data_IF_918290421978
#
_entry.id   IF_918290421978
#
_cell.length_a   1.000
_cell.length_b   1.000
_cell.length_c   1.000
_cell.angle_alpha   90.00
_cell.angle_beta   90.00
_cell.angle_gamma   90.00
#
_symmetry.space_group_name_H-M   'P 1'
#
loop_
_entity.id
_entity.type
_entity.pdbx_description
1 polymer ?
#
# COMPACT_ATOMS: atom_id res chain seq x y z
N UNK A 1 47.19 -8.94 13.15
CA UNK A 1 45.59 -9.86 12.90
C UNK A 1 44.48 -9.75 13.71
N UNK A 2 44.49 -9.10 15.03
CA UNK A 2 43.30 -8.97 15.88
C UNK A 2 42.65 -7.46 15.19
N UNK A 3 43.32 -6.36 14.67
CA UNK A 3 43.20 -5.36 14.00
C UNK A 3 42.16 -5.35 12.92
N UNK A 4 42.79 -6.60 11.58
CA UNK A 4 42.45 -7.15 10.45
C UNK A 4 41.20 -7.56 10.91
N UNK A 5 40.83 -8.18 11.63
CA UNK A 5 39.70 -8.92 11.87
C UNK A 5 38.78 -8.27 12.39
N UNK A 6 38.89 -7.02 13.34
CA UNK A 6 37.75 -5.74 13.57
C UNK A 6 37.71 -5.06 12.72
N UNK A 7 38.14 -5.20 11.21
CA UNK A 7 38.11 -4.08 10.16
C UNK A 7 37.36 -4.93 9.72
N UNK A 8 37.12 -6.15 9.31
CA UNK A 8 36.32 -7.38 8.73
C UNK A 8 34.76 -7.12 9.08
N UNK A 9 34.97 -7.29 10.47
CA UNK A 9 33.57 -7.50 11.21
C UNK A 9 32.80 -6.28 11.43
N UNK A 10 33.48 -5.17 11.09
CA UNK A 10 33.38 -3.88 11.30
C UNK A 10 32.60 -3.48 9.42
N UNK A 11 33.20 -4.29 8.23
CA UNK A 11 32.38 -4.37 7.13
C UNK A 11 31.27 -5.36 6.81
N UNK A 12 31.09 -6.00 7.48
CA UNK A 12 30.32 -7.36 7.40
C UNK A 12 28.95 -6.71 8.29
N UNK A 13 29.28 -5.94 9.39
CA UNK A 13 27.72 -5.46 10.03
C UNK A 13 27.05 -4.22 9.03
N UNK A 14 28.19 -3.78 8.45
CA UNK A 14 27.48 -2.32 7.64
C UNK A 14 26.73 -2.64 6.46
N UNK A 15 26.89 -4.14 5.77
CA UNK A 15 25.91 -4.27 4.90
C UNK A 15 24.64 -5.01 5.09
N UNK A 16 24.37 -5.20 6.51
CA UNK A 16 23.14 -5.40 7.83
C UNK A 16 21.93 -4.54 7.91
N UNK A 17 22.18 -3.34 7.39
CA UNK A 17 21.52 -2.41 7.36
C UNK A 17 20.17 -3.02 6.24
N UNK A 18 19.28 -3.88 6.32
CA UNK A 18 18.45 -4.42 5.86
C UNK A 18 17.30 -3.00 4.56
N UNK A 19 17.92 -2.81 3.60
CA UNK A 19 17.23 -1.47 2.76
C UNK A 19 15.58 -2.58 2.43
N UNK A 20 14.84 -2.07 4.03
CA UNK A 20 13.53 -1.81 3.48
C UNK A 20 13.54 -0.70 2.62
N UNK A 21 13.84 -0.61 1.13
CA UNK A 21 13.32 -0.16 -0.04
C UNK A 21 12.08 -0.87 0.18
N UNK A 22 11.05 -0.57 0.99
CA UNK A 22 9.82 -0.83 0.09
C UNK A 22 9.63 -0.05 -1.23
N UNK A 23 9.32 -1.38 -2.03
CA UNK A 23 9.56 -0.32 -3.51
C UNK A 23 8.30 -0.31 -3.18
N UNK A 24 8.25 1.28 -3.26
CA UNK A 24 6.99 2.14 -2.67
C UNK A 24 6.60 2.94 -4.02
N UNK A 25 5.58 1.95 -5.06
CA UNK A 25 5.25 2.32 -5.94
C UNK A 25 3.73 3.52 -6.24
N UNK A 26 4.25 4.39 -5.63
CA UNK A 26 3.78 5.49 -5.34
C UNK A 26 2.99 5.98 -6.41
N UNK A 27 4.00 6.07 -7.54
CA UNK A 27 3.45 5.60 -9.46
C UNK A 27 3.52 4.33 -9.28
N UNK A 28 2.29 3.68 -9.71
CA UNK A 28 2.34 2.72 -10.58
C UNK A 28 0.87 2.04 -10.97
N UNK A 29 -0.04 2.85 -11.49
CA UNK A 29 -1.25 1.89 -11.67
C UNK A 29 -0.84 1.04 -12.96
N UNK A 30 0.35 1.06 -13.45
CA UNK A 30 0.91 0.40 -14.30
C UNK A 30 0.86 -1.25 -14.12
N UNK A 31 0.58 -1.99 -15.21
CA UNK A 31 1.20 -3.13 -14.81
C UNK A 31 2.85 -3.88 -14.79
N UNK A 32 3.56 -4.60 -13.57
CA UNK A 32 4.82 -4.59 -14.13
C UNK A 32 5.20 -6.36 -13.76
N UNK A 33 6.23 -6.84 -14.87
CA UNK A 33 6.28 -8.33 -15.15
C UNK A 33 7.34 -9.36 -14.49
N UNK A 34 6.43 -10.25 -13.98
CA UNK A 34 7.29 -11.36 -13.05
C UNK A 34 8.69 -11.02 -12.80
N UNK A 35 9.54 -10.63 -14.40
CA UNK A 35 10.86 -10.37 -14.39
C UNK A 35 11.90 -8.97 -13.64
N UNK A 36 11.02 -7.99 -13.68
CA UNK A 36 11.00 -6.76 -13.12
C UNK A 36 10.59 -7.15 -11.10
N UNK A 37 9.91 -7.85 -11.28
CA UNK A 37 9.73 -8.13 -9.75
C UNK A 37 10.66 -9.12 -9.69
N UNK A 38 11.49 -10.16 -10.32
CA UNK A 38 12.74 -10.98 -10.13
C UNK A 38 13.67 -9.81 -9.76
N UNK A 39 14.06 -9.11 -10.41
CA UNK A 39 15.20 -8.26 -10.60
C UNK A 39 15.25 -7.43 -9.06
N UNK A 40 14.11 -6.74 -8.02
CA UNK A 40 14.11 -6.20 -8.06
C UNK A 40 14.18 -6.70 -6.12
N UNK A 41 13.38 -8.39 -6.11
CA UNK A 41 14.06 -9.66 -5.21
C UNK A 41 15.82 -9.39 -5.38
N UNK A 42 16.19 -9.71 -6.22
CA UNK A 42 17.52 -10.26 -6.51
C UNK A 42 18.36 -8.95 -5.96
N UNK A 43 17.99 -7.78 -5.93
CA UNK A 43 18.93 -6.53 -5.48
C UNK A 43 18.16 -6.63 -4.11
N UNK A 44 17.66 -7.66 -3.59
CA UNK A 44 17.85 -7.80 -1.50
C UNK A 44 16.27 -6.90 -1.04
N UNK A 45 15.44 -6.45 -1.99
CA UNK A 45 13.95 -6.04 -1.60
C UNK A 45 13.12 -7.10 -1.41
N UNK A 46 13.19 -7.62 0.14
CA UNK A 46 11.98 -8.57 0.61
C UNK A 46 10.30 -8.27 0.72
N UNK A 47 10.16 -6.97 0.30
CA UNK A 47 9.21 -6.71 0.61
C UNK A 47 8.12 -6.11 -0.86
N UNK A 48 7.17 -6.22 -1.24
CA UNK A 48 6.57 -5.25 -2.16
C UNK A 48 4.85 -4.78 -1.50
N UNK A 49 4.88 -3.11 -2.14
CA UNK A 49 3.30 -3.17 -1.63
C UNK A 49 2.29 -2.42 -3.11
N UNK A 50 1.17 -3.29 -3.14
CA UNK A 50 0.65 -2.98 -4.59
C UNK A 50 -0.97 -2.33 -4.39
N UNK A 51 -1.20 -1.62 -5.31
CA UNK A 51 -2.25 -1.08 -5.13
C UNK A 51 -2.83 -1.80 -5.70
N UNK A 52 -4.19 -2.17 -4.37
CA UNK A 52 -5.14 -2.85 -4.86
C UNK A 52 -6.98 -1.91 -4.59
N UNK A 53 -6.50 -0.87 -4.29
CA UNK A 53 -7.57 -0.43 -4.60
C UNK A 53 -7.52 1.22 -4.66
N UNK A 54 -7.95 2.10 -5.34
CA UNK A 54 -7.95 3.59 -5.91
C UNK A 54 -8.71 5.19 -5.50
N UNK A 55 -8.44 5.55 -5.28
CA UNK A 55 -9.51 6.91 -5.20
C UNK A 55 -9.90 7.78 -6.60
N UNK A 56 -10.77 8.38 -6.75
CA UNK A 56 -11.38 9.12 -7.41
C UNK A 56 -9.88 9.99 -8.19
N UNK A 57 -10.28 10.22 -9.51
CA UNK A 57 -8.56 11.33 -9.83
C UNK A 57 -9.44 11.44 -11.37
N UNK A 58 -9.44 13.14 -11.73
CA UNK A 58 -10.23 13.70 -12.99
C UNK A 58 -11.45 12.94 -13.15
N UNK A 59 -11.27 12.45 -14.01
CA UNK A 59 -12.73 11.95 -14.38
C UNK A 59 -13.38 10.34 -14.02
N UNK A 60 -12.23 10.06 -13.42
CA UNK A 60 -12.69 8.46 -12.82
C UNK A 60 -13.29 8.74 -11.23
N UNK A 61 -14.10 7.76 -11.25
CA UNK A 61 -15.09 8.21 -10.19
C UNK A 61 -13.96 7.59 -9.18
N UNK A 62 -13.10 6.49 -9.35
CA UNK A 62 -12.25 5.82 -8.10
C UNK A 62 -12.69 4.97 -7.67
N UNK A 63 -12.34 4.89 -6.16
CA UNK A 63 -13.88 3.72 -5.28
C UNK A 63 -14.26 2.33 -5.87
N UNK A 64 -12.58 1.60 -6.70
CA UNK A 64 -13.43 0.34 -7.12
C UNK A 64 -11.23 -0.08 -7.29
N UNK A 65 -11.01 -1.85 -7.11
CA UNK A 65 -9.92 -2.56 -7.33
C UNK A 65 -9.55 -1.94 -8.23
N UNK A 66 -8.20 -2.04 -7.98
CA UNK A 66 -6.97 -1.80 -9.37
C UNK A 66 -6.89 -2.68 -10.53
N UNK A 67 -7.40 -2.31 -11.76
CA UNK A 67 -7.56 -3.48 -12.91
C UNK A 67 -5.96 -4.24 -12.68
N UNK A 68 -4.96 -3.75 -12.35
CA UNK A 68 -4.13 -4.18 -12.45
C UNK A 68 -3.85 -5.46 -11.10
N UNK A 69 -3.98 -5.30 -9.91
CA UNK A 69 -4.16 -5.69 -8.47
C UNK A 69 -3.45 -7.01 -8.77
N UNK A 70 -4.76 -8.23 -9.09
CA UNK A 70 -4.27 -9.38 -9.23
C UNK A 70 -3.33 -9.92 -9.90
N UNK A 71 -3.10 -8.68 -11.81
CA UNK A 71 -1.87 -9.10 -11.97
C UNK A 71 -0.55 -8.99 -11.63
N UNK A 72 -0.15 -7.87 -11.21
CA UNK A 72 0.74 -7.69 -10.22
C UNK A 72 0.87 -8.35 -8.78
N UNK A 73 0.09 -9.07 -8.31
CA UNK A 73 -0.23 -9.55 -7.44
C UNK A 73 0.97 -11.21 -7.35
N UNK A 74 0.62 -11.65 -8.76
CA UNK A 74 0.47 -12.69 -9.51
C UNK A 74 2.21 -12.38 -9.91
N UNK A 75 2.73 -11.85 -10.72
CA UNK A 75 3.96 -11.81 -10.91
C UNK A 75 4.83 -11.21 -10.00
N UNK A 76 4.24 -10.40 -8.46
CA UNK A 76 5.07 -10.19 -7.41
C UNK A 76 5.58 -11.96 -6.73
N UNK A 77 4.10 -12.55 -6.93
CA UNK A 77 4.56 -14.07 -6.38
C UNK A 77 5.68 -14.63 -6.95
N UNK A 78 5.41 -15.04 -8.31
CA UNK A 78 6.25 -15.23 -9.57
C UNK A 78 8.07 -14.79 -9.45
N UNK A 79 8.10 -13.73 -9.34
CA UNK A 79 9.28 -13.02 -9.18
C UNK A 79 9.83 -13.45 -7.67
N UNK A 80 8.92 -13.79 -6.81
CA UNK A 80 9.74 -14.45 -5.86
C UNK A 80 9.47 -13.80 -4.46
N UNK A 81 8.69 -12.75 -4.61
CA UNK A 81 7.95 -12.10 -3.16
C UNK A 81 7.16 -13.15 -2.32
N UNK A 82 7.53 -13.18 -0.95
CA UNK A 82 6.99 -13.78 0.25
C UNK A 82 6.13 -12.89 1.38
N UNK A 83 6.43 -11.57 0.88
CA UNK A 83 6.06 -11.08 1.58
C UNK A 83 5.75 -9.32 0.75
N UNK A 84 4.05 -9.85 0.48
CA UNK A 84 3.07 -8.85 -0.18
C UNK A 84 2.57 -7.77 0.52
N UNK A 85 2.29 -6.71 0.47
CA UNK A 85 1.32 -5.81 1.08
C UNK A 85 0.43 -5.51 0.01
N UNK A 86 -0.26 -4.52 0.93
CA UNK A 86 -1.28 -3.92 -0.20
C UNK A 86 -1.54 -2.06 0.29
N UNK A 87 -1.61 -1.44 -1.14
CA UNK A 87 -2.28 -0.01 0.01
C UNK A 87 -3.61 0.10 -0.93
N UNK A 88 -4.52 0.87 -0.11
CA UNK A 88 -5.80 1.30 -0.50
C UNK A 88 -5.80 2.41 -0.38
N UNK A 89 -5.79 3.32 -1.57
CA UNK A 89 -5.99 4.52 -1.52
C UNK A 89 -7.69 5.00 -2.11
N UNK A 90 -8.46 5.24 -0.36
CA UNK A 90 -9.96 5.37 -0.60
C UNK A 90 -10.25 6.17 -1.88
N UNK A 91 -11.54 6.31 -2.41
CA UNK A 91 -12.04 7.37 -2.22
C UNK A 91 -13.13 8.38 -1.62
N UNK A 92 -12.44 9.22 -1.27
CA UNK A 92 -13.08 10.72 -0.11
C UNK A 92 -13.35 11.49 -1.38
N UNK A 93 -14.41 12.61 -0.76
CA UNK A 93 -14.33 14.14 -0.89
C UNK A 93 -15.34 13.82 -2.51
N UNK A 94 -15.80 13.02 -3.24
CA UNK A 94 -16.99 12.57 -4.23
C UNK A 94 -18.30 11.76 -3.76
N UNK A 95 -19.05 12.71 -4.66
CA UNK A 95 -20.32 12.19 -4.04
C UNK A 95 -20.86 10.41 -4.74
N UNK A 96 -19.73 10.83 -5.24
CA UNK A 96 -19.53 8.82 -6.18
C UNK A 96 -18.87 7.92 -5.38
N UNK A 97 -18.52 8.28 -4.24
CA UNK A 97 -17.63 7.79 -3.22
C UNK A 97 -18.81 6.71 -2.21
N UNK A 98 -18.05 5.61 -2.88
CA UNK A 98 -19.26 4.24 -1.41
C UNK A 98 -18.65 4.51 -0.12
N UNK A 99 -19.52 4.24 0.71
CA UNK A 99 -18.94 4.11 2.27
C UNK A 99 -18.13 3.79 2.74
N UNK A 100 -17.17 3.81 3.88
CA UNK A 100 -15.92 3.67 3.96
C UNK A 100 -15.87 1.69 4.25
N UNK A 101 -16.98 0.97 4.68
CA UNK A 101 -17.09 -0.29 4.72
C UNK A 101 -17.23 -0.80 3.69
N UNK A 102 -17.90 0.02 2.77
CA UNK A 102 -18.29 -1.10 1.66
C UNK A 102 -16.80 -0.78 0.54
N UNK A 103 -16.11 0.06 0.64
CA UNK A 103 -15.18 0.37 -0.21
C UNK A 103 -13.77 -0.75 0.59
N UNK A 104 -14.20 -0.82 1.73
CA UNK A 104 -13.37 -2.21 2.78
C UNK A 104 -13.60 -3.40 2.01
N UNK A 105 -14.76 -3.83 1.95
CA UNK A 105 -15.36 -4.85 1.30
C UNK A 105 -15.41 -5.15 0.10
N UNK A 106 -15.66 -4.49 -1.00
CA UNK A 106 -14.74 -5.08 -1.90
C UNK A 106 -13.24 -5.04 -2.11
N UNK A 107 -12.44 -4.75 -1.21
CA UNK A 107 -11.05 -4.93 -1.32
C UNK A 107 -10.74 -6.33 -0.50
N UNK A 108 -11.34 -6.78 0.55
CA UNK A 108 -11.64 -7.93 1.18
C UNK A 108 -12.10 -9.19 0.30
N UNK A 109 -13.22 -8.72 -0.41
CA UNK A 109 -14.18 -10.13 -0.64
C UNK A 109 -13.06 -10.49 -2.38
N UNK A 110 -12.46 -9.35 -2.96
CA UNK A 110 -11.66 -9.51 -4.08
C UNK A 110 -10.27 -10.17 -3.72
N UNK A 111 -9.58 -10.31 -2.22
CA UNK A 111 -8.18 -11.08 -1.79
C UNK A 111 -8.81 -12.45 -1.42
N UNK A 112 -10.32 -12.55 -0.70
CA UNK A 112 -10.62 -13.55 -0.32
C UNK A 112 -11.01 -14.51 -1.86
N UNK A 113 -11.67 -13.62 -2.53
CA UNK A 113 -11.79 -14.55 -3.95
C UNK A 113 -10.64 -15.23 -4.96
N UNK A 114 -9.93 -14.39 -4.63
CA UNK A 114 -8.17 -14.55 -5.57
C UNK A 114 -7.49 -15.53 -4.36
N UNK A 115 -7.60 -15.81 -3.56
CA UNK A 115 -6.87 -16.71 -2.22
C UNK A 115 -5.41 -16.21 -2.30
N UNK A 116 -5.63 -14.34 -1.95
CA UNK A 116 -4.61 -13.97 -2.22
C UNK A 116 -3.91 -13.87 -0.18
N UNK A 117 -2.70 -14.16 -0.34
CA UNK A 117 -1.78 -14.40 1.23
C UNK A 117 -1.56 -12.63 0.81
N UNK A 118 -2.00 -11.76 1.63
CA UNK A 118 -1.45 -10.40 2.04
C UNK A 118 -1.10 -10.53 3.44
N UNK A 119 -0.18 -9.69 3.79
CA UNK A 119 0.85 -9.57 4.98
C UNK A 119 0.13 -8.28 5.80
N UNK A 120 0.17 -7.29 5.63
CA UNK A 120 0.06 -6.08 5.59
C UNK A 120 -0.95 -5.16 4.69
N UNK A 121 -2.33 -4.57 4.92
CA UNK A 121 -3.16 -3.20 4.46
C UNK A 121 -2.59 -2.19 5.13
N UNK A 122 -2.29 -1.44 3.93
CA UNK A 122 -2.09 0.30 4.19
C UNK A 122 -3.28 1.23 3.59
N UNK A 123 -4.17 1.43 4.76
CA UNK A 123 -4.95 2.77 4.27
C UNK A 123 -3.98 4.26 4.34
N UNK A 124 -4.02 4.30 2.31
CA UNK A 124 -3.17 5.83 1.93
C UNK A 124 -4.20 6.47 2.31
N UNK A 125 -3.90 7.76 3.33
CA UNK A 125 -4.41 9.04 3.09
C UNK A 125 -3.57 10.14 2.73
N UNK A 126 -3.59 10.80 1.75
CA UNK A 126 -3.53 11.72 1.02
C UNK A 126 -4.39 12.70 0.50
N UNK A 127 -3.89 14.10 0.95
CA UNK A 127 -4.53 15.31 0.25
C UNK A 127 -4.10 15.57 -1.17
N UNK A 128 -5.10 15.23 -2.22
CA UNK A 128 -4.58 15.04 -3.40
C UNK A 128 -5.87 16.10 -4.62
N UNK A 129 -5.32 17.56 -4.63
CA UNK A 129 -6.33 18.57 -5.16
C UNK A 129 -6.96 17.99 -6.50
N UNK A 130 -6.28 17.09 -7.56
CA UNK A 130 -7.18 16.43 -8.65
C UNK A 130 -8.09 15.74 -8.30
N UNK A 131 -7.63 15.06 -7.29
CA UNK A 131 -8.94 13.78 -6.92
C UNK A 131 -9.57 14.55 -6.08
N UNK A 132 -9.74 15.51 -5.27
CA UNK A 132 -10.42 15.98 -4.54
C UNK A 132 -10.63 15.18 -2.71
N UNK A 133 -9.62 14.39 -2.85
CA UNK A 133 -9.43 13.29 -2.03
C UNK A 133 -9.45 13.75 -0.67
N UNK A 134 -9.86 13.44 0.51
CA UNK A 134 -9.35 13.87 1.50
C UNK A 134 -9.88 15.80 1.90
N UNK A 135 -10.54 16.19 1.21
CA UNK A 135 -10.23 17.99 1.37
C UNK A 135 -11.94 18.05 1.96
N UNK A 136 -12.32 17.54 2.98
CA UNK A 136 -13.47 17.39 3.80
C UNK A 136 -13.17 18.17 5.15
N UNK A 137 -12.38 19.11 5.35
CA UNK A 137 -11.96 19.55 6.15
C UNK A 137 -11.93 18.65 7.91
N UNK A 138 -11.33 19.12 8.70
CA UNK A 138 -10.46 18.09 9.71
C UNK A 138 -11.67 17.10 10.59
N UNK A 139 -12.91 17.90 11.04
CA UNK A 139 -14.03 17.31 11.37
C UNK A 139 -14.34 16.06 11.08
N UNK A 140 -14.51 16.62 9.21
CA UNK A 140 -15.20 15.43 8.74
C UNK A 140 -14.06 13.99 8.35
N UNK A 141 -13.12 14.66 7.61
CA UNK A 141 -11.73 14.06 7.84
C UNK A 141 -11.77 12.96 8.98
N UNK A 142 -11.67 13.49 10.00
CA UNK A 142 -11.48 12.78 11.70
C UNK A 142 -13.08 11.38 11.25
N UNK A 143 -13.99 11.86 10.77
CA UNK A 143 -15.10 11.40 10.95
C UNK A 143 -15.07 9.94 10.01
N UNK A 144 -14.54 10.21 9.11
CA UNK A 144 -14.88 9.13 7.81
C UNK A 144 -12.95 8.10 8.01
N UNK A 145 -12.40 8.60 8.49
CA UNK A 145 -10.78 8.32 9.19
C UNK A 145 -11.19 7.23 10.06
N UNK A 146 -12.10 7.24 11.38
CA UNK A 146 -12.48 6.64 12.15
C UNK A 146 -13.53 5.43 11.64
N UNK A 147 -14.05 5.83 10.94
CA UNK A 147 -14.92 4.92 9.82
C UNK A 147 -14.28 4.14 9.40
N UNK A 148 -13.43 4.44 8.69
CA UNK A 148 -12.45 3.19 7.70
C UNK A 148 -11.31 2.06 9.11
N UNK A 149 -11.05 3.17 9.76
CA UNK A 149 -10.45 2.41 11.03
C UNK A 149 -11.58 1.01 11.81
N UNK A 150 -12.51 1.86 12.04
CA UNK A 150 -13.56 0.63 13.34
C UNK A 150 -13.55 -0.81 11.58
N UNK A 151 -14.06 -0.22 10.51
CA UNK A 151 -14.47 -1.20 9.61
C UNK A 151 -13.10 -2.24 8.90
N UNK A 152 -11.55 -1.81 9.18
CA UNK A 152 -11.13 -2.13 9.27
C UNK A 152 -10.59 -3.02 10.59
N UNK A 153 -10.45 -2.48 11.78
CA UNK A 153 -10.23 -3.55 12.34
C UNK A 153 -11.51 -4.89 13.00
N UNK A 154 -12.69 -4.50 12.18
CA UNK A 154 -14.11 -5.75 12.31
C UNK A 154 -13.29 -6.51 11.36
N UNK A 155 -12.33 -6.59 10.28
CA UNK A 155 -12.19 -7.31 9.40
C UNK A 155 -11.05 -8.58 9.96
N UNK A 156 -10.29 -8.23 11.33
CA UNK A 156 -9.27 -8.94 11.18
C UNK A 156 -7.92 -9.26 10.97
N UNK A 157 -7.84 -8.29 9.48
CA UNK A 157 -6.50 -8.08 8.93
C UNK A 157 -5.71 -7.37 9.63
N UNK A 158 -4.37 -7.75 9.27
CA UNK A 158 -3.61 -6.45 9.72
C UNK A 158 -3.57 -5.40 8.68
N UNK A 159 -3.76 -4.25 9.37
CA UNK A 159 -3.65 -3.44 8.69
C UNK A 159 -2.91 -2.05 9.43
N UNK A 160 -2.96 -0.95 8.76
CA UNK A 160 -1.90 0.17 9.41
C UNK A 160 -2.09 1.46 8.34
N UNK A 161 -1.94 2.91 9.06
CA UNK A 161 -2.10 3.86 7.93
C UNK A 161 -0.91 4.85 7.43
N UNK A 162 -1.27 5.31 6.30
CA UNK A 162 0.44 5.31 5.51
C UNK A 162 -0.63 7.16 5.25
N UNK A 163 0.54 8.06 5.53
CA UNK A 163 0.27 9.12 5.17
C UNK A 163 1.42 10.22 5.13
N UNK A 164 1.33 11.26 4.37
CA UNK A 164 2.25 12.12 4.32
C UNK A 164 2.65 13.16 5.24
N UNK A 165 3.37 14.10 5.40
CA UNK A 165 3.23 14.58 6.61
C UNK A 165 2.02 15.64 6.93
N UNK A 166 2.09 16.58 5.37
CA UNK A 166 1.46 17.60 5.70
C UNK A 166 -0.17 17.12 6.03
N UNK A 167 -0.48 15.97 5.92
CA UNK A 167 -2.23 15.81 6.50
C UNK A 167 -2.59 15.54 7.99
N UNK A 168 -1.56 15.72 8.61
CA UNK A 168 -1.53 15.96 10.28
C UNK A 168 -2.53 17.40 10.38
N UNK A 169 -2.02 18.10 9.32
CA UNK A 169 -2.94 19.80 9.52
C UNK A 169 -4.41 19.85 8.92
N UNK A 170 -4.74 18.17 8.64
CA UNK A 170 -6.52 18.13 7.93
C UNK A 170 -6.98 16.88 8.36
N UNK A 171 -6.44 16.92 9.83
CA UNK A 171 -7.25 16.29 10.61
C UNK A 171 -7.44 16.21 12.52
#
# INVERSE_FOLDING_TARGET
MKLLFIVLVILIIVNSIFALLVVNNYAYTTFITSDAFNCTRTLGFERVIIRGYFEAYDRDPGGAIDSNFLRNYNNAKNGGYTYIDVYMSPCTGRATCKAPLQQINDLTQFINANEMIIKTIWLWIDIDPDSGNWDLGPTKNRQILNEFHTAWKSTGLEFGIYTVCNFYLYI
#
